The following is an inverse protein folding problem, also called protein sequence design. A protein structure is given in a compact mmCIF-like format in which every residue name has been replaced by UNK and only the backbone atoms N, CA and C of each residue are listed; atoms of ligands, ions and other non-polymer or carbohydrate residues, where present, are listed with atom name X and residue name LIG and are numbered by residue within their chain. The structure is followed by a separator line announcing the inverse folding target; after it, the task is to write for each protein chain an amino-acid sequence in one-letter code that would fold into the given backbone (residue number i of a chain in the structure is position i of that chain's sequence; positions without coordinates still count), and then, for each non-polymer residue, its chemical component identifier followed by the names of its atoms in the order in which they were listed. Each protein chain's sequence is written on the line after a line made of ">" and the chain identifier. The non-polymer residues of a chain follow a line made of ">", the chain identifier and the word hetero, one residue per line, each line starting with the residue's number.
data_IF_907335216504
#
_entry.id   IF_907335216504
#
_cell.length_a   1.000
_cell.length_b   1.000
_cell.length_c   1.000
_cell.angle_alpha   90.00
_cell.angle_beta   90.00
_cell.angle_gamma   90.00
#
_symmetry.space_group_name_H-M   'P 1'
#
loop_
_entity.id
_entity.type
_entity.pdbx_description
1 polymer ?
#
# COMPACT_ATOMS: atom_id res chain seq x y z
N UNK A 1 -3.56 29.84 11.94
CA UNK A 1 -4.00 28.61 12.15
C UNK A 1 -4.28 28.20 10.91
N UNK A 2 -3.29 27.41 9.80
CA UNK A 2 -3.24 27.16 8.48
C UNK A 2 -3.58 25.77 8.21
N UNK A 3 -4.70 25.47 8.46
CA UNK A 3 -5.34 24.29 8.22
C UNK A 3 -4.89 23.55 6.87
N UNK A 4 -3.55 23.24 6.31
CA UNK A 4 -3.37 22.30 5.18
C UNK A 4 -3.59 21.17 5.57
N UNK A 5 -4.33 20.93 4.71
CA UNK A 5 -5.34 19.33 4.36
C UNK A 5 -4.37 19.18 3.14
N UNK A 6 -3.16 17.90 3.97
CA UNK A 6 -2.72 17.69 2.36
C UNK A 6 -3.27 16.49 1.87
N UNK A 7 -3.38 16.17 0.38
CA UNK A 7 -4.37 14.78 -0.12
C UNK A 7 -2.84 14.50 -0.76
N UNK A 8 -2.08 13.74 -0.44
CA UNK A 8 -1.05 12.43 -1.56
C UNK A 8 -1.80 12.08 -2.66
N UNK A 9 -0.86 11.90 -3.36
CA UNK A 9 -1.05 11.13 -4.58
C UNK A 9 -0.16 10.13 -5.14
N UNK A 10 -0.60 8.86 -5.06
CA UNK A 10 0.33 7.60 -5.64
C UNK A 10 0.58 7.27 -6.77
N UNK A 11 0.94 7.49 -7.33
CA UNK A 11 1.40 6.70 -9.09
C UNK A 11 2.72 5.90 -9.31
N UNK A 12 2.70 4.82 -10.02
CA UNK A 12 3.73 4.32 -10.72
C UNK A 12 4.52 5.10 -10.74
N UNK A 13 6.30 4.97 -10.39
CA UNK A 13 7.21 6.05 -11.35
C UNK A 13 7.17 5.50 -12.97
N UNK A 14 7.29 4.31 -13.24
CA UNK A 14 6.91 4.41 -14.75
C UNK A 14 6.47 5.01 -15.68
N UNK A 15 4.96 5.84 -15.00
CA UNK A 15 4.20 6.56 -15.46
C UNK A 15 4.15 7.49 -16.00
N UNK A 16 4.47 8.09 -17.39
CA UNK A 16 4.58 9.34 -17.62
C UNK A 16 3.56 10.72 -17.47
N UNK A 17 4.21 11.26 -16.95
CA UNK A 17 3.82 12.58 -16.07
C UNK A 17 4.31 14.12 -16.46
N UNK A 18 3.37 14.65 -16.50
CA UNK A 18 3.96 16.39 -16.57
C UNK A 18 3.08 17.37 -15.59
N UNK A 19 3.70 18.42 -15.04
CA UNK A 19 2.97 19.11 -14.29
C UNK A 19 2.65 20.66 -15.34
N UNK A 20 1.50 20.60 -15.63
CA UNK A 20 1.56 21.89 -16.19
C UNK A 20 1.96 23.63 -15.69
N UNK A 21 2.22 24.22 -16.72
CA UNK A 21 3.06 25.76 -16.32
C UNK A 21 1.58 26.47 -15.02
N UNK A 22 2.25 27.47 -14.14
CA UNK A 22 1.38 28.05 -13.21
C UNK A 22 1.64 28.90 -13.76
N UNK A 23 -0.02 29.84 -14.41
CA UNK A 23 -0.40 31.04 -14.66
C UNK A 23 -0.40 32.06 -14.17
N UNK A 24 -0.71 31.74 -12.51
CA UNK A 24 -0.82 32.81 -11.54
C UNK A 24 -0.73 32.16 -9.95
N UNK A 25 -0.16 33.08 -9.55
CA UNK A 25 0.43 32.09 -7.81
C UNK A 25 1.47 30.98 -8.30
N UNK A 26 1.57 30.30 -6.50
CA UNK A 26 2.48 29.11 -6.68
C UNK A 26 2.03 27.88 -6.44
N UNK A 27 2.71 26.61 -6.80
CA UNK A 27 2.36 25.79 -6.18
C UNK A 27 3.25 24.96 -5.69
N UNK A 28 3.25 24.87 -4.18
CA UNK A 28 4.23 24.03 -3.24
C UNK A 28 3.76 22.62 -2.79
N UNK A 29 5.09 21.62 -3.72
CA UNK A 29 4.56 20.35 -3.49
C UNK A 29 5.43 19.77 -2.45
N UNK A 30 5.64 18.82 -2.22
CA UNK A 30 6.71 17.90 -1.48
C UNK A 30 6.50 16.35 -3.16
N UNK A 31 7.79 15.78 -3.24
CA UNK A 31 7.56 14.94 -3.92
C UNK A 31 8.42 13.93 -3.49
N UNK A 32 8.37 12.66 -3.55
CA UNK A 32 8.97 11.79 -3.31
C UNK A 32 8.64 10.18 -3.38
N UNK A 33 9.62 9.23 -3.22
CA UNK A 33 9.63 7.50 -3.99
C UNK A 33 9.75 7.16 -3.08
N UNK A 34 8.78 6.08 -2.96
CA UNK A 34 8.99 4.66 -2.27
C UNK A 34 9.35 3.34 -3.04
N UNK A 35 10.40 2.48 -2.35
CA UNK A 35 10.51 1.59 -3.00
C UNK A 35 9.40 0.16 -2.48
N UNK A 36 8.87 -0.29 -2.91
CA UNK A 36 8.70 -1.44 -3.64
C UNK A 36 9.17 -2.71 -2.53
N UNK A 37 8.74 -3.01 -1.51
CA UNK A 37 9.04 -4.56 -0.45
C UNK A 37 9.25 -5.74 -1.40
N UNK A 38 8.59 -5.79 -2.25
CA UNK A 38 8.04 -7.52 -3.23
C UNK A 38 7.66 -6.62 -4.33
N UNK A 39 9.17 -7.15 -5.31
CA UNK A 39 9.28 -6.67 -6.49
C UNK A 39 8.09 -7.34 -7.40
N UNK A 40 8.29 -8.47 -7.43
CA UNK A 40 7.26 -9.60 -8.16
C UNK A 40 5.49 -8.74 -8.03
N UNK A 41 5.12 -8.32 -9.21
CA UNK A 41 3.81 -8.08 -9.10
C UNK A 41 2.89 -9.44 -8.88
N UNK A 42 3.00 -10.77 -9.39
CA UNK A 42 1.73 -11.49 -8.95
C UNK A 42 2.18 -11.90 -7.41
N UNK A 43 3.15 -12.25 -7.18
CA UNK A 43 3.29 -12.60 -5.53
C UNK A 43 2.72 -11.30 -4.73
N UNK A 44 2.75 -9.86 -5.05
CA UNK A 44 2.51 -8.95 -4.62
C UNK A 44 1.08 -9.29 -4.90
N UNK A 45 0.11 -9.11 -5.92
CA UNK A 45 -1.66 -9.40 -6.12
C UNK A 45 -2.11 -10.48 -5.49
N UNK A 46 -0.98 -11.90 -5.17
CA UNK A 46 -1.72 -12.68 -4.34
C UNK A 46 -1.59 -12.10 -2.61
N UNK A 47 -0.60 -11.57 -2.22
CA UNK A 47 -0.19 -10.92 -0.58
C UNK A 47 -1.47 -9.82 -0.53
N UNK A 48 -1.91 -8.94 -1.47
CA UNK A 48 -2.95 -8.63 -1.58
C UNK A 48 -4.29 -9.75 -1.47
N UNK A 49 -4.73 -10.15 -1.88
CA UNK A 49 -5.97 -10.75 -1.70
C UNK A 49 -5.74 -11.71 -0.43
N UNK A 50 -4.66 -12.27 0.20
CA UNK A 50 -4.87 -12.65 1.50
C UNK A 50 -5.13 -11.58 2.31
N UNK A 51 -4.63 -10.71 2.81
CA UNK A 51 -5.08 -9.49 3.40
C UNK A 51 -6.47 -9.53 3.43
N UNK A 52 -6.78 -8.73 1.93
CA UNK A 52 -8.28 -8.72 2.11
C UNK A 52 -8.76 -9.91 2.47
N UNK A 53 -8.84 -11.19 2.60
CA UNK A 53 -9.78 -12.12 2.88
C UNK A 53 -9.63 -12.13 4.15
N UNK A 54 -8.46 -12.16 4.64
CA UNK A 54 -7.77 -11.81 6.45
C UNK A 54 -8.92 -11.01 7.01
N UNK A 55 -9.24 -9.72 6.54
CA UNK A 55 -9.63 -8.31 7.12
C UNK A 55 -10.86 -8.55 6.77
N UNK A 56 -11.84 -9.53 6.17
CA UNK A 56 -13.03 -9.81 5.96
C UNK A 56 -13.47 -10.84 6.42
N UNK A 57 -12.47 -11.58 6.70
CA UNK A 57 -12.93 -12.59 8.18
C UNK A 57 -13.25 -12.20 9.50
N UNK A 58 -12.06 -11.30 9.69
CA UNK A 58 -11.97 -10.15 10.91
C UNK A 58 -13.05 -9.37 11.36
N UNK A 59 -14.05 -8.92 9.98
CA UNK A 59 -14.64 -8.25 10.18
C UNK A 59 -16.58 -8.69 9.89
N UNK A 60 -15.80 -10.12 9.74
CA UNK A 60 -17.13 -10.54 9.33
C UNK A 60 -18.00 -11.21 11.08
N UNK A 61 -16.44 -11.04 11.82
CA UNK A 61 -16.45 -12.30 13.33
C UNK A 61 -16.60 -13.21 13.15
N UNK A 62 -17.23 -14.24 12.46
CA UNK A 62 -17.05 -15.58 11.93
C UNK A 62 -16.10 -16.41 12.58
N UNK A 63 -14.63 -16.26 12.08
CA UNK A 63 -13.52 -16.69 12.14
C UNK A 63 -13.19 -17.02 14.30
N UNK A 64 -12.44 -18.19 14.51
CA UNK A 64 -12.18 -18.65 15.38
C UNK A 64 -10.29 -17.53 15.76
N UNK A 65 -10.31 -17.12 17.08
CA UNK A 65 -9.24 -16.35 16.78
C UNK A 65 -7.87 -17.05 16.45
N UNK A 66 -8.02 -18.32 17.32
CA UNK A 66 -6.84 -19.34 16.53
C UNK A 66 -6.55 -19.54 15.24
N UNK A 67 -7.17 -19.63 14.34
CA UNK A 67 -7.67 -19.64 12.69
C UNK A 67 -7.19 -18.40 12.36
N UNK A 68 -7.21 -17.12 12.79
CA UNK A 68 -7.15 -15.50 12.29
C UNK A 68 -5.11 -15.90 12.92
N UNK A 69 -4.88 -16.13 13.65
CA UNK A 69 -3.58 -16.15 14.38
C UNK A 69 -2.67 -17.11 13.33
N UNK A 70 -2.79 -18.04 13.31
CA UNK A 70 -2.59 -18.61 11.99
C UNK A 70 -2.31 -18.35 10.68
N UNK A 71 -3.29 -17.93 9.90
CA UNK A 71 -3.53 -17.27 8.88
C UNK A 71 -2.59 -15.64 8.91
N UNK A 72 -2.28 -15.04 10.15
CA UNK A 72 -1.52 -13.78 10.28
C UNK A 72 0.04 -14.30 9.78
N UNK A 73 0.46 -15.78 10.63
CA UNK A 73 1.87 -16.29 10.85
C UNK A 73 1.84 -16.52 9.07
N UNK A 74 1.24 -17.24 8.54
CA UNK A 74 1.33 -17.13 7.22
C UNK A 74 1.53 -16.24 6.11
N UNK A 75 0.83 -15.38 6.33
CA UNK A 75 0.86 -14.05 5.74
C UNK A 75 2.78 -13.59 5.91
N UNK A 76 2.51 -13.05 7.46
CA UNK A 76 4.02 -12.60 7.85
C UNK A 76 5.18 -13.36 7.53
N UNK A 77 4.70 -14.39 7.55
CA UNK A 77 6.16 -15.49 6.83
C UNK A 77 6.37 -15.39 5.18
N UNK A 78 5.30 -15.32 5.08
CA UNK A 78 5.31 -14.95 3.19
C UNK A 78 5.88 -13.89 2.93
N UNK A 79 5.88 -12.72 3.57
CA UNK A 79 6.10 -11.23 3.40
C UNK A 79 7.60 -11.56 3.43
N UNK A 80 8.47 -12.36 4.86
CA UNK A 80 9.72 -12.22 5.04
C UNK A 80 10.00 -13.14 4.02
N UNK A 81 9.44 -14.11 3.45
CA UNK A 81 10.16 -14.88 2.01
C UNK A 81 11.01 -13.46 1.23
N UNK A 82 9.80 -12.66 0.61
CA UNK A 82 9.55 -12.37 -1.13
C UNK A 82 9.61 -10.52 -0.73
N UNK A 83 10.15 -9.90 0.35
CA UNK A 83 10.92 -9.06 0.45
C UNK A 83 12.29 -9.02 0.18
N UNK A 84 12.61 -7.72 -0.31
CA UNK A 84 14.08 -7.31 -1.11
C UNK A 84 13.94 -6.49 -0.17
N UNK A 85 15.23 -6.28 0.44
CA UNK A 85 15.79 -5.12 1.15
C UNK A 85 16.81 -4.36 0.34
#
# INVERSE_FOLDING_TARGET
>A
MFCLMFCPILYPSSSLHKVTPVTRGERLAVITWIQRMVSDAATRASLHELDEVIQALIASGTARRTELDKLHHVYHNLIRQFTTL
#
